data_IF_031319746388
#
_entry.id   IF_031319746388
#
_cell.length_a   1.000
_cell.length_b   1.000
_cell.length_c   1.000
_cell.angle_alpha   90.00
_cell.angle_beta   90.00
_cell.angle_gamma   90.00
#
_symmetry.space_group_name_H-M   'P 1'
#
loop_
_entity.id
_entity.type
_entity.pdbx_description
1 polymer ?
2 water ?
#
# COMPACT_ATOMS: atom_id res chain seq x y z
N UNK A 1 6.14 31.02 13.40
CA UNK A 1 4.83 30.32 13.20
C UNK A 1 4.42 29.85 14.59
N UNK A 2 3.14 29.57 14.82
CA UNK A 2 2.74 29.12 16.13
C UNK A 2 3.40 27.78 16.45
N UNK A 3 4.15 27.75 17.55
CA UNK A 3 4.85 26.54 18.00
C UNK A 3 3.74 25.57 18.42
N UNK A 4 3.75 24.40 17.82
CA UNK A 4 2.74 23.39 18.11
C UNK A 4 3.13 22.48 19.24
N UNK A 5 4.43 22.25 19.41
CA UNK A 5 4.91 21.39 20.48
C UNK A 5 6.31 21.80 20.96
N UNK A 6 6.59 21.43 22.21
CA UNK A 6 7.88 21.70 22.81
C UNK A 6 8.67 20.41 22.66
N UNK A 7 8.07 19.29 23.06
CA UNK A 7 8.72 18.00 22.91
C UNK A 7 7.74 17.06 22.22
N UNK A 8 8.25 16.17 21.38
CA UNK A 8 7.41 15.23 20.66
C UNK A 8 8.18 13.95 20.46
N UNK A 9 7.63 12.88 21.01
CA UNK A 9 8.23 11.56 20.91
C UNK A 9 7.20 10.64 20.29
N UNK A 10 7.60 9.83 19.32
CA UNK A 10 6.68 8.87 18.67
C UNK A 10 7.38 7.69 17.97
N UNK A 11 6.64 6.62 17.74
CA UNK A 11 7.21 5.41 17.08
C UNK A 11 6.92 5.25 15.59
N UNK A 12 6.57 6.33 14.93
CA UNK A 12 6.31 6.28 13.50
C UNK A 12 5.02 5.66 13.01
N UNK A 13 5.11 4.91 11.92
CA UNK A 13 3.97 4.31 11.26
C UNK A 13 4.04 2.79 11.15
N UNK A 14 2.90 2.18 10.85
CA UNK A 14 2.83 0.74 10.67
C UNK A 14 2.72 0.52 9.16
N UNK A 15 3.67 -0.22 8.63
CA UNK A 15 3.71 -0.54 7.21
C UNK A 15 2.92 -1.80 6.96
N UNK A 16 2.20 -1.85 5.82
CA UNK A 16 1.42 -3.07 5.55
C UNK A 16 2.42 -4.19 5.26
N UNK A 17 2.04 -5.44 5.52
CA UNK A 17 2.96 -6.55 5.24
C UNK A 17 3.52 -6.55 3.82
N UNK A 18 4.64 -7.25 3.64
CA UNK A 18 5.18 -7.29 2.30
C UNK A 18 4.26 -8.20 1.49
N UNK A 19 4.31 -8.06 0.18
CA UNK A 19 3.47 -8.88 -0.69
C UNK A 19 3.90 -10.34 -0.61
N UNK A 20 2.93 -11.24 -0.61
CA UNK A 20 3.20 -12.68 -0.57
C UNK A 20 2.87 -13.25 -1.94
N UNK A 21 3.86 -13.78 -2.67
CA UNK A 21 3.52 -14.32 -3.99
C UNK A 21 2.42 -15.38 -3.94
N UNK A 22 1.68 -15.49 -5.05
CA UNK A 22 0.58 -16.46 -5.16
C UNK A 22 1.14 -17.87 -5.27
N UNK A 23 0.30 -18.89 -4.96
CA UNK A 23 0.76 -20.28 -5.06
C UNK A 23 1.06 -20.60 -6.54
N UNK A 24 1.98 -21.54 -6.76
CA UNK A 24 2.45 -21.87 -8.11
C UNK A 24 1.39 -22.21 -9.12
N UNK A 25 0.25 -22.68 -8.65
CA UNK A 25 -0.79 -23.08 -9.57
C UNK A 25 -1.73 -21.97 -9.95
N UNK A 26 -1.48 -20.76 -9.47
CA UNK A 26 -2.33 -19.61 -9.75
C UNK A 26 -1.51 -18.61 -10.55
N UNK A 27 -1.90 -18.44 -11.81
CA UNK A 27 -1.16 -17.57 -12.71
C UNK A 27 -2.12 -16.80 -13.59
N UNK A 28 -1.57 -15.74 -14.16
CA UNK A 28 -2.26 -14.92 -15.11
C UNK A 28 -2.03 -15.73 -16.38
N UNK A 29 -3.00 -15.75 -17.28
CA UNK A 29 -2.82 -16.46 -18.55
C UNK A 29 -2.81 -15.42 -19.67
N UNK A 30 -1.92 -15.60 -20.63
CA UNK A 30 -1.78 -14.72 -21.79
C UNK A 30 -1.85 -15.62 -23.02
N UNK A 31 -2.88 -15.42 -23.84
CA UNK A 31 -3.10 -16.27 -25.04
C UNK A 31 -3.25 -17.72 -24.58
N UNK A 32 -3.84 -17.92 -23.41
CA UNK A 32 -4.06 -19.27 -22.93
C UNK A 32 -2.90 -19.98 -22.24
N UNK A 33 -1.72 -19.36 -22.16
CA UNK A 33 -0.57 -19.98 -21.53
C UNK A 33 -0.26 -19.31 -20.22
N UNK A 34 0.12 -20.08 -19.20
CA UNK A 34 0.45 -19.46 -17.91
C UNK A 34 1.75 -18.63 -17.96
N UNK A 35 1.66 -17.42 -17.41
CA UNK A 35 2.77 -16.45 -17.35
C UNK A 35 3.46 -16.49 -15.98
N UNK A 36 4.78 -16.69 -15.96
CA UNK A 36 5.52 -16.68 -14.70
C UNK A 36 5.87 -15.25 -14.53
N UNK A 37 5.21 -14.59 -13.58
CA UNK A 37 5.43 -13.16 -13.32
C UNK A 37 6.30 -12.87 -12.11
N UNK A 38 7.15 -11.84 -12.21
CA UNK A 38 7.95 -11.54 -11.02
C UNK A 38 6.91 -11.03 -9.97
N UNK A 39 7.18 -11.18 -8.66
CA UNK A 39 6.26 -10.75 -7.62
C UNK A 39 5.66 -9.33 -7.72
N UNK A 40 6.47 -8.34 -8.10
CA UNK A 40 5.95 -6.98 -8.21
C UNK A 40 4.87 -6.87 -9.31
N UNK A 41 5.11 -7.51 -10.47
CA UNK A 41 4.14 -7.53 -11.59
C UNK A 41 2.90 -8.34 -11.21
N UNK A 42 3.17 -9.47 -10.56
CA UNK A 42 2.10 -10.36 -10.10
C UNK A 42 1.13 -9.65 -9.14
N UNK A 43 1.69 -8.84 -8.23
CA UNK A 43 0.90 -8.09 -7.26
C UNK A 43 -0.07 -7.15 -7.96
N UNK A 44 0.48 -6.41 -8.92
CA UNK A 44 -0.27 -5.44 -9.70
C UNK A 44 -1.37 -6.12 -10.55
N UNK A 45 -1.04 -7.25 -11.17
CA UNK A 45 -2.02 -8.00 -11.94
C UNK A 45 -3.16 -8.47 -10.98
N UNK A 46 -2.76 -8.86 -9.78
CA UNK A 46 -3.71 -9.31 -8.78
C UNK A 46 -4.72 -8.24 -8.35
N UNK A 47 -4.33 -6.96 -8.41
CA UNK A 47 -5.25 -5.88 -8.03
C UNK A 47 -6.41 -5.85 -9.04
N UNK A 48 -6.08 -6.05 -10.32
CA UNK A 48 -7.12 -6.03 -11.35
C UNK A 48 -7.98 -7.28 -11.23
N UNK A 49 -7.35 -8.44 -11.08
CA UNK A 49 -8.08 -9.72 -10.97
C UNK A 49 -9.07 -9.71 -9.80
N UNK A 50 -8.68 -9.15 -8.66
CA UNK A 50 -9.58 -9.05 -7.52
C UNK A 50 -10.83 -8.25 -7.88
N UNK A 51 -10.68 -7.27 -8.76
CA UNK A 51 -11.78 -6.42 -9.19
C UNK A 51 -12.49 -6.90 -10.46
N UNK A 52 -12.11 -8.09 -10.93
CA UNK A 52 -12.66 -8.63 -12.17
C UNK A 52 -14.15 -8.55 -12.45
N UNK A 53 -15.01 -8.72 -11.45
CA UNK A 53 -16.45 -8.66 -11.73
C UNK A 53 -17.11 -7.34 -11.29
N UNK A 54 -16.30 -6.34 -10.98
CA UNK A 54 -16.81 -5.07 -10.55
C UNK A 54 -17.04 -4.19 -11.78
N UNK A 55 -17.73 -3.07 -11.60
CA UNK A 55 -17.96 -2.16 -12.73
C UNK A 55 -16.65 -1.62 -13.28
N UNK A 56 -15.72 -1.37 -12.36
CA UNK A 56 -14.42 -0.86 -12.73
C UNK A 56 -13.71 -1.75 -13.78
N UNK A 57 -13.84 -3.07 -13.61
CA UNK A 57 -13.20 -4.02 -14.50
C UNK A 57 -13.70 -3.95 -15.95
N UNK A 58 -14.85 -3.33 -16.19
CA UNK A 58 -15.35 -3.26 -17.56
C UNK A 58 -15.21 -1.88 -18.15
N UNK A 59 -14.79 -0.94 -17.33
CA UNK A 59 -14.57 0.45 -17.76
C UNK A 59 -13.26 0.48 -18.54
N UNK A 60 -13.35 0.74 -19.86
CA UNK A 60 -12.11 0.76 -20.66
C UNK A 60 -11.06 1.76 -20.20
N UNK A 61 -11.45 2.83 -19.52
CA UNK A 61 -10.46 3.79 -19.06
C UNK A 61 -9.65 3.17 -17.90
N UNK A 62 -10.36 2.45 -17.05
CA UNK A 62 -9.80 1.77 -15.89
C UNK A 62 -8.82 0.69 -16.40
N UNK A 63 -9.26 -0.06 -17.41
CA UNK A 63 -8.47 -1.13 -17.99
C UNK A 63 -7.19 -0.55 -18.60
N UNK A 64 -7.33 0.54 -19.34
CA UNK A 64 -6.17 1.22 -19.97
C UNK A 64 -5.11 1.67 -18.95
N UNK A 65 -5.55 2.44 -17.96
CA UNK A 65 -4.66 2.95 -16.89
C UNK A 65 -3.99 1.80 -16.12
N UNK A 66 -4.77 0.79 -15.74
CA UNK A 66 -4.22 -0.36 -15.03
C UNK A 66 -3.15 -1.03 -15.87
N UNK A 67 -3.47 -1.25 -17.14
CA UNK A 67 -2.58 -1.96 -18.04
C UNK A 67 -1.28 -1.24 -18.32
N UNK A 68 -1.35 0.06 -18.50
CA UNK A 68 -0.15 0.84 -18.74
C UNK A 68 0.68 0.81 -17.46
N UNK A 69 0.05 0.90 -16.29
CA UNK A 69 0.83 0.84 -15.05
C UNK A 69 1.41 -0.54 -14.82
N UNK A 70 0.65 -1.57 -15.21
CA UNK A 70 1.07 -2.97 -15.09
C UNK A 70 2.30 -3.21 -15.97
N UNK A 71 2.27 -2.68 -17.19
CA UNK A 71 3.39 -2.84 -18.11
C UNK A 71 4.63 -2.13 -17.60
N UNK A 72 4.40 -1.00 -16.93
CA UNK A 72 5.49 -0.22 -16.36
C UNK A 72 6.15 -0.99 -15.23
N UNK A 73 5.35 -1.60 -14.34
CA UNK A 73 5.91 -2.38 -13.23
C UNK A 73 6.58 -3.62 -13.80
N UNK A 74 5.99 -4.18 -14.86
CA UNK A 74 6.53 -5.37 -15.51
C UNK A 74 7.93 -5.08 -16.01
N UNK A 75 8.08 -3.94 -16.69
CA UNK A 75 9.38 -3.49 -17.21
C UNK A 75 10.38 -3.29 -16.08
N UNK A 76 9.98 -2.62 -15.03
CA UNK A 76 10.86 -2.35 -13.89
C UNK A 76 11.36 -3.63 -13.24
N UNK A 77 10.52 -4.66 -13.26
CA UNK A 77 10.84 -5.95 -12.66
C UNK A 77 11.61 -6.88 -13.57
N UNK A 78 11.95 -6.45 -14.76
CA UNK A 78 12.68 -7.33 -15.65
C UNK A 78 11.83 -8.24 -16.54
N UNK A 79 10.51 -8.06 -16.54
CA UNK A 79 9.64 -8.90 -17.39
C UNK A 79 9.31 -10.29 -16.87
N UNK A 80 8.47 -11.06 -17.60
CA UNK A 80 8.07 -12.42 -17.20
C UNK A 80 9.29 -13.36 -17.21
N UNK A 81 9.21 -14.40 -16.39
CA UNK A 81 10.29 -15.36 -16.26
C UNK A 81 10.31 -16.48 -17.31
N UNK A 82 9.13 -16.82 -17.85
CA UNK A 82 9.04 -17.86 -18.88
C UNK A 82 8.90 -17.29 -20.28
N UNK A 83 9.51 -16.12 -20.50
CA UNK A 83 9.46 -15.46 -21.79
C UNK A 83 8.16 -15.42 -22.57
N UNK A 84 7.14 -14.75 -22.05
CA UNK A 84 5.88 -14.69 -22.79
C UNK A 84 5.61 -13.39 -23.54
N UNK A 85 6.08 -12.26 -23.01
CA UNK A 85 5.87 -10.96 -23.66
C UNK A 85 4.41 -10.51 -23.68
N UNK A 86 4.05 -9.71 -22.69
CA UNK A 86 2.70 -9.20 -22.55
C UNK A 86 2.62 -7.84 -23.24
N UNK A 87 1.86 -7.79 -24.34
CA UNK A 87 1.70 -6.56 -25.07
C UNK A 87 0.24 -6.03 -25.11
N UNK A 88 -0.74 -6.92 -24.94
CA UNK A 88 -2.13 -6.49 -25.04
C UNK A 88 -3.01 -6.92 -23.89
N UNK A 89 -3.84 -5.97 -23.45
CA UNK A 89 -4.75 -6.22 -22.35
C UNK A 89 -5.70 -7.35 -22.67
N UNK A 90 -6.27 -7.30 -23.87
CA UNK A 90 -7.25 -8.27 -24.30
C UNK A 90 -6.78 -9.72 -24.34
N UNK A 91 -5.48 -9.93 -24.38
CA UNK A 91 -4.95 -11.29 -24.42
C UNK A 91 -4.71 -11.82 -23.02
N UNK A 92 -4.96 -10.98 -22.03
CA UNK A 92 -4.79 -11.32 -20.63
C UNK A 92 -6.05 -11.95 -20.08
N UNK A 93 -5.87 -12.99 -19.27
CA UNK A 93 -6.99 -13.70 -18.67
C UNK A 93 -6.68 -13.79 -17.18
N UNK A 94 -7.47 -13.06 -16.41
CA UNK A 94 -7.34 -12.98 -14.96
C UNK A 94 -8.30 -13.89 -14.19
N UNK A 95 -9.09 -14.71 -14.88
CA UNK A 95 -10.09 -15.55 -14.23
C UNK A 95 -9.66 -16.46 -13.06
N UNK A 96 -8.57 -17.18 -13.24
CA UNK A 96 -8.04 -18.07 -12.20
C UNK A 96 -7.57 -17.25 -10.97
N UNK A 97 -6.97 -16.09 -11.24
CA UNK A 97 -6.54 -15.22 -10.17
C UNK A 97 -7.80 -14.74 -9.42
N UNK A 98 -8.82 -14.31 -10.17
CA UNK A 98 -10.06 -13.85 -9.55
C UNK A 98 -10.73 -14.95 -8.69
N UNK A 99 -10.86 -16.15 -9.27
CA UNK A 99 -11.49 -17.26 -8.58
C UNK A 99 -10.73 -17.63 -7.31
N UNK A 100 -9.42 -17.50 -7.36
CA UNK A 100 -8.59 -17.80 -6.22
C UNK A 100 -8.83 -16.78 -5.10
N UNK A 101 -8.91 -15.52 -5.49
CA UNK A 101 -9.17 -14.47 -4.53
C UNK A 101 -10.53 -14.70 -3.86
N UNK A 102 -11.53 -15.04 -4.66
CA UNK A 102 -12.88 -15.31 -4.13
C UNK A 102 -12.82 -16.47 -3.15
N UNK A 103 -12.05 -17.51 -3.51
CA UNK A 103 -11.85 -18.71 -2.68
C UNK A 103 -11.22 -18.28 -1.36
N UNK A 104 -10.19 -17.44 -1.45
CA UNK A 104 -9.52 -16.92 -0.26
C UNK A 104 -10.56 -16.26 0.66
N UNK A 105 -11.33 -15.32 0.12
CA UNK A 105 -12.37 -14.62 0.87
C UNK A 105 -13.26 -15.63 1.58
N UNK A 106 -13.79 -16.58 0.81
CA UNK A 106 -14.69 -17.57 1.36
C UNK A 106 -14.09 -18.31 2.52
N UNK A 107 -12.86 -18.78 2.36
CA UNK A 107 -12.19 -19.56 3.40
C UNK A 107 -12.08 -18.75 4.72
N UNK A 108 -11.93 -17.43 4.58
CA UNK A 108 -11.78 -16.58 5.75
C UNK A 108 -13.06 -16.50 6.59
N UNK A 109 -14.19 -16.78 5.95
CA UNK A 109 -15.47 -16.77 6.64
C UNK A 109 -15.49 -17.82 7.73
N UNK A 110 -14.56 -18.77 7.69
CA UNK A 110 -14.50 -19.85 8.67
C UNK A 110 -13.67 -19.53 9.92
N UNK A 111 -13.12 -18.32 10.02
CA UNK A 111 -12.32 -17.96 11.19
C UNK A 111 -13.20 -17.85 12.44
N UNK A 112 -14.39 -17.48 12.31
N UNK A 115 -10.83 -17.09 17.41
CA UNK A 115 -9.80 -16.70 16.40
C UNK A 115 -9.89 -15.20 16.02
N UNK A 116 -11.04 -14.76 15.51
CA UNK A 116 -11.22 -13.37 15.12
C UNK A 116 -10.81 -12.39 16.21
N UNK A 117 -11.46 -12.51 17.37
CA UNK A 117 -11.17 -11.63 18.51
C UNK A 117 -9.73 -11.77 19.02
N UNK A 118 -9.15 -12.97 18.91
CA UNK A 118 -7.77 -13.17 19.36
C UNK A 118 -6.88 -12.31 18.48
N UNK A 119 -7.09 -12.41 17.16
CA UNK A 119 -6.31 -11.62 16.19
C UNK A 119 -6.52 -10.14 16.52
N UNK A 120 -7.79 -9.81 16.83
CA UNK A 120 -8.19 -8.45 17.18
C UNK A 120 -7.32 -7.98 18.35
N UNK A 121 -7.01 -8.91 19.26
CA UNK A 121 -6.21 -8.61 20.43
C UNK A 121 -4.71 -8.52 20.17
N UNK A 122 -4.20 -9.44 19.37
CA UNK A 122 -2.77 -9.45 19.05
C UNK A 122 -2.40 -8.22 18.20
N UNK A 123 -3.38 -7.72 17.44
CA UNK A 123 -3.20 -6.55 16.58
C UNK A 123 -3.18 -5.26 17.40
N UNK A 124 -4.23 -5.02 18.16
CA UNK A 124 -4.33 -3.82 18.97
C UNK A 124 -3.21 -3.72 20.00
N UNK A 125 -2.69 -4.86 20.45
CA UNK A 125 -1.59 -4.87 21.39
C UNK A 125 -0.34 -4.37 20.64
N UNK A 126 -0.19 -4.79 19.39
CA UNK A 126 0.93 -4.36 18.58
C UNK A 126 0.80 -2.88 18.25
N UNK A 127 -0.40 -2.48 17.83
CA UNK A 127 -0.68 -1.10 17.46
C UNK A 127 -0.67 -0.11 18.64
N UNK A 128 -0.57 -0.63 19.86
CA UNK A 128 -0.55 0.19 21.07
C UNK A 128 0.60 1.22 21.01
N UNK A 129 1.73 0.79 20.46
CA UNK A 129 2.91 1.61 20.34
C UNK A 129 2.79 2.74 19.31
N UNK A 130 1.88 2.60 18.36
CA UNK A 130 1.69 3.61 17.32
C UNK A 130 0.47 4.49 17.52
N UNK A 131 -0.49 3.98 18.28
CA UNK A 131 -1.74 4.70 18.51
C UNK A 131 -1.56 5.90 19.46
N UNK A 132 -0.43 5.93 20.16
CA UNK A 132 -0.17 6.99 21.12
C UNK A 132 1.26 7.48 20.99
N UNK A 133 1.45 8.74 21.29
CA UNK A 133 2.77 9.33 21.24
C UNK A 133 2.88 10.13 22.53
N UNK A 134 4.06 10.68 22.81
CA UNK A 134 4.26 11.44 24.03
C UNK A 134 4.62 12.82 23.57
N UNK A 135 3.70 13.75 23.77
CA UNK A 135 3.85 15.13 23.34
C UNK A 135 3.85 16.02 24.57
N UNK A 136 4.88 16.86 24.69
CA UNK A 136 5.01 17.73 25.86
C UNK A 136 4.84 16.86 27.11
N UNK A 137 5.50 15.70 27.13
CA UNK A 137 5.42 14.83 28.29
C UNK A 137 4.09 14.12 28.57
N UNK A 138 3.07 14.38 27.77
CA UNK A 138 1.77 13.75 27.97
C UNK A 138 1.44 12.76 26.86
N UNK A 139 0.87 11.61 27.26
CA UNK A 139 0.47 10.58 26.31
C UNK A 139 -0.66 11.14 25.45
N UNK A 140 -0.43 11.28 24.15
CA UNK A 140 -1.47 11.78 23.26
C UNK A 140 -1.82 10.72 22.23
N UNK A 141 -3.05 10.78 21.72
CA UNK A 141 -3.51 9.80 20.75
C UNK A 141 -3.20 10.23 19.34
N UNK A 142 -2.87 9.24 18.51
CA UNK A 142 -2.54 9.50 17.13
C UNK A 142 -3.55 8.83 16.20
N UNK A 143 -4.02 9.57 15.21
CA UNK A 143 -4.91 8.96 14.22
C UNK A 143 -4.15 8.89 12.91
N UNK A 144 -4.17 7.76 12.21
CA UNK A 144 -3.48 7.58 10.91
C UNK A 144 -2.08 6.98 10.97
N UNK A 145 -1.80 6.11 11.94
CA UNK A 145 -0.46 5.53 12.07
C UNK A 145 -0.17 4.40 11.10
N UNK A 146 -1.12 4.11 10.24
CA UNK A 146 -0.95 3.04 9.26
C UNK A 146 -0.87 3.61 7.84
N UNK A 147 0.11 3.16 7.07
CA UNK A 147 0.21 3.65 5.72
C UNK A 147 -0.66 2.74 4.88
N UNK A 148 -1.48 3.35 4.03
CA UNK A 148 -2.39 2.61 3.15
C UNK A 148 -1.66 1.69 2.20
N UNK A 149 -2.18 0.47 2.02
CA UNK A 149 -1.59 -0.54 1.14
C UNK A 149 -1.76 -0.17 -0.35
N UNK A 150 -0.83 -0.65 -1.20
CA UNK A 150 -0.96 -0.33 -2.63
C UNK A 150 -2.24 -0.96 -3.18
N UNK A 151 -2.76 -0.41 -4.27
CA UNK A 151 -3.98 -0.92 -4.93
C UNK A 151 -4.22 -0.04 -6.14
N UNK A 152 -5.25 -0.34 -6.92
CA UNK A 152 -5.63 0.48 -8.06
C UNK A 152 -6.59 1.57 -7.54
N UNK A 153 -6.35 2.80 -8.00
CA UNK A 153 -7.16 3.96 -7.70
C UNK A 153 -8.50 3.81 -8.41
N UNK A 154 -9.60 3.96 -7.68
CA UNK A 154 -10.91 3.85 -8.25
C UNK A 154 -11.49 5.27 -8.25
N UNK A 155 -11.61 5.84 -9.45
CA UNK A 155 -12.14 7.19 -9.54
C UNK A 155 -13.60 7.15 -9.86
N UNK A 156 -14.31 8.21 -9.54
CA UNK A 156 -15.72 8.15 -9.83
C UNK A 156 -16.03 8.77 -11.18
N UNK A 157 -17.07 8.24 -11.82
CA UNK A 157 -17.52 8.71 -13.12
C UNK A 157 -16.50 8.57 -14.24
N UNK A 158 -16.26 9.68 -14.91
CA UNK A 158 -15.30 9.73 -15.99
C UNK A 158 -13.92 10.18 -15.48
N UNK A 159 -13.55 9.79 -14.25
CA UNK A 159 -12.25 10.20 -13.76
C UNK A 159 -11.20 9.64 -14.69
N UNK A 160 -10.38 10.52 -15.32
CA UNK A 160 -9.35 10.06 -16.24
C UNK A 160 -8.21 9.22 -15.65
N UNK A 161 -8.05 9.19 -14.33
CA UNK A 161 -6.96 8.44 -13.74
C UNK A 161 -7.43 7.15 -13.12
N UNK A 162 -8.72 6.89 -13.18
CA UNK A 162 -9.24 5.67 -12.60
C UNK A 162 -8.49 4.43 -13.16
N UNK A 163 -8.08 3.54 -12.27
CA UNK A 163 -7.36 2.36 -12.69
C UNK A 163 -5.87 2.50 -12.53
N UNK A 164 -5.41 3.70 -12.19
CA UNK A 164 -3.99 3.87 -12.00
C UNK A 164 -3.54 3.25 -10.69
N UNK A 165 -2.32 2.70 -10.69
CA UNK A 165 -1.78 2.07 -9.50
C UNK A 165 -1.29 3.04 -8.41
N UNK A 166 -1.81 2.91 -7.20
CA UNK A 166 -1.34 3.70 -6.04
C UNK A 166 -0.19 2.83 -5.51
N UNK A 167 1.03 3.30 -5.68
CA UNK A 167 2.21 2.52 -5.29
C UNK A 167 2.42 2.36 -3.81
N UNK A 168 3.10 1.28 -3.46
CA UNK A 168 3.41 0.98 -2.09
C UNK A 168 4.32 2.12 -1.59
N UNK A 169 4.01 2.62 -0.40
CA UNK A 169 4.81 3.69 0.22
C UNK A 169 5.86 3.00 1.10
N UNK A 170 7.12 3.28 0.83
CA UNK A 170 8.24 2.71 1.60
C UNK A 170 8.78 3.76 2.58
N UNK A 171 9.61 3.33 3.57
CA UNK A 171 10.22 4.21 4.60
C UNK A 171 10.95 5.38 3.98
N UNK A 172 11.54 5.12 2.83
CA UNK A 172 12.30 6.07 2.05
C UNK A 172 11.48 7.25 1.55
N UNK A 173 10.16 7.09 1.50
CA UNK A 173 9.27 8.15 1.03
C UNK A 173 8.77 9.01 2.19
N UNK A 174 8.99 8.56 3.41
CA UNK A 174 8.44 9.25 4.55
C UNK A 174 9.35 10.18 5.32
N UNK A 175 8.73 11.22 5.86
CA UNK A 175 9.45 12.14 6.70
C UNK A 175 8.82 12.01 8.07
N UNK A 176 9.64 11.75 9.08
CA UNK A 176 9.19 11.65 10.48
C UNK A 176 9.53 12.98 11.11
N UNK A 177 8.63 13.50 11.93
CA UNK A 177 8.88 14.76 12.58
C UNK A 177 8.86 14.47 14.08
N UNK A 178 9.92 14.81 14.79
CA UNK A 178 9.96 14.59 16.24
C UNK A 178 10.98 15.49 16.90
N UNK A 179 11.01 15.49 18.23
CA UNK A 179 11.99 16.27 18.99
C UNK A 179 13.41 15.82 18.59
N UNK A 180 14.35 16.76 18.63
CA UNK A 180 15.74 16.43 18.28
C UNK A 180 16.28 15.31 19.15
N UNK A 181 16.11 15.42 20.45
CA UNK A 181 16.62 14.41 21.36
C UNK A 181 15.87 13.09 21.34
N UNK A 182 14.65 13.12 20.82
CA UNK A 182 13.80 11.95 20.77
C UNK A 182 14.40 10.78 20.01
N UNK A 183 14.27 9.57 20.55
CA UNK A 183 14.80 8.38 19.90
C UNK A 183 14.07 8.07 18.61
N UNK A 184 14.83 7.94 17.52
CA UNK A 184 14.25 7.64 16.21
C UNK A 184 13.79 6.19 16.09
N UNK A 185 12.53 5.97 15.71
CA UNK A 185 12.02 4.61 15.57
C UNK A 185 12.71 3.99 14.39
N UNK A 186 13.26 2.78 14.58
CA UNK A 186 13.95 2.09 13.48
C UNK A 186 13.05 1.87 12.28
N UNK A 187 13.55 2.19 11.09
CA UNK A 187 12.79 1.95 9.87
C UNK A 187 12.78 0.44 9.76
N UNK A 188 11.88 -0.11 8.95
CA UNK A 188 11.90 -1.58 8.88
C UNK A 188 13.11 -2.23 8.19
N UNK A 189 13.08 -3.55 8.27
CA UNK A 189 14.06 -4.46 7.68
C UNK A 189 15.37 -3.82 7.30
N UNK A 190 15.55 -3.57 6.01
CA UNK A 190 16.77 -2.95 5.53
C UNK A 190 16.42 -1.72 4.73
N UNK A 191 15.66 -0.84 5.36
CA UNK A 191 15.25 0.42 4.74
C UNK A 191 15.70 1.51 5.69
N UNK A 192 15.72 2.74 5.19
CA UNK A 192 16.07 3.90 5.97
C UNK A 192 14.92 4.87 5.74
N UNK A 193 14.69 5.79 6.67
CA UNK A 193 13.62 6.78 6.52
C UNK A 193 14.03 7.80 5.47
N UNK A 194 13.05 8.39 4.81
CA UNK A 194 13.32 9.41 3.81
C UNK A 194 13.90 10.65 4.45
N UNK A 195 13.52 10.93 5.69
CA UNK A 195 14.06 12.09 6.39
C UNK A 195 13.56 12.07 7.83
N UNK A 196 14.39 12.61 8.72
CA UNK A 196 14.06 12.75 10.14
C UNK A 196 14.10 14.23 10.39
N UNK A 197 12.92 14.85 10.49
CA UNK A 197 12.79 16.28 10.70
C UNK A 197 12.51 16.63 12.19
N UNK A 198 12.78 17.88 12.55
CA UNK A 198 12.57 18.35 13.91
C UNK A 198 11.97 19.75 13.84
N UNK A 199 10.76 19.85 13.26
CA UNK A 199 10.06 21.13 13.12
C UNK A 199 8.87 21.27 14.10
N UNK A 200 9.01 22.18 15.06
CA UNK A 200 7.98 22.41 16.08
C UNK A 200 6.80 23.27 15.66
N UNK A 201 6.85 23.82 14.45
CA UNK A 201 5.76 24.66 13.96
C UNK A 201 4.62 23.86 13.29
N UNK A 202 4.82 22.56 13.14
CA UNK A 202 3.77 21.73 12.55
C UNK A 202 3.45 20.61 13.52
N UNK A 203 2.19 20.19 13.50
CA UNK A 203 1.72 19.14 14.38
C UNK A 203 1.73 17.73 13.78
N UNK A 204 2.15 17.57 12.52
CA UNK A 204 2.17 16.22 11.96
C UNK A 204 3.35 15.41 12.47
N UNK A 205 3.19 14.10 12.48
CA UNK A 205 4.22 13.22 12.98
C UNK A 205 5.03 12.58 11.87
N UNK A 206 4.38 12.37 10.74
CA UNK A 206 4.99 11.79 9.56
C UNK A 206 4.27 12.39 8.37
N UNK A 207 4.98 12.49 7.26
CA UNK A 207 4.40 13.03 6.03
C UNK A 207 5.02 12.37 4.78
N UNK A 208 4.21 12.23 3.74
CA UNK A 208 4.67 11.67 2.46
C UNK A 208 3.69 12.08 1.38
N UNK A 209 4.06 11.88 0.11
CA UNK A 209 3.19 12.21 -1.01
C UNK A 209 2.63 10.94 -1.61
N UNK A 210 1.40 11.01 -2.15
CA UNK A 210 0.78 9.85 -2.78
C UNK A 210 1.01 10.07 -4.26
N UNK A 211 1.16 8.98 -5.02
CA UNK A 211 1.49 9.10 -6.42
C UNK A 211 0.42 9.45 -7.46
N UNK A 212 -0.85 9.34 -7.10
CA UNK A 212 -1.88 9.67 -8.08
C UNK A 212 -2.03 11.17 -8.33
N UNK A 213 -2.16 11.94 -7.25
CA UNK A 213 -2.37 13.38 -7.35
C UNK A 213 -1.26 14.26 -6.80
N UNK A 214 -0.16 13.67 -6.36
CA UNK A 214 0.93 14.44 -5.80
C UNK A 214 0.58 15.17 -4.52
N UNK A 215 -0.51 14.78 -3.86
CA UNK A 215 -0.87 15.45 -2.61
C UNK A 215 -0.22 14.79 -1.39
N UNK A 216 -0.22 15.48 -0.26
CA UNK A 216 0.39 14.98 0.97
C UNK A 216 -0.49 14.08 1.85
N UNK A 217 0.16 13.12 2.51
CA UNK A 217 -0.49 12.24 3.45
C UNK A 217 0.20 12.55 4.77
N UNK A 218 -0.52 12.50 5.88
CA UNK A 218 0.06 12.83 7.18
C UNK A 218 -0.37 11.91 8.29
N UNK A 219 0.51 11.74 9.28
CA UNK A 219 0.12 10.99 10.47
C UNK A 219 -0.07 12.16 11.45
N UNK A 220 -1.31 12.34 11.88
CA UNK A 220 -1.63 13.42 12.76
C UNK A 220 -2.30 12.95 14.04
N UNK A 221 -2.32 13.83 15.03
CA UNK A 221 -2.90 13.52 16.32
C UNK A 221 -4.41 13.51 16.25
N UNK A 222 -5.02 12.68 17.08
CA UNK A 222 -6.47 12.55 17.17
C UNK A 222 -7.00 13.92 17.54
N UNK A 223 -8.22 14.26 17.13
CA UNK A 223 -8.77 15.58 17.47
C UNK A 223 -8.69 15.84 18.98
#
# INVERSE_FOLDING_TARGET
DTIKWVTLKHNGVIFPPPYQPLPSHIKLYYDGKPVDLPPQAEEVAGFFAALLESDHAKNPVFQKNFFNDFLQVLKESGGPLNGIEIKEFSRCDFTKMFDYFQLQKEQKKQLTSQEKKQIRLEREKFEEDYKFCELDGRREQVGNFKVEPPDLFRGRGAHPKTGKLKRRVNPEDIVLNLSKDAPVPPAPEGHKWGEIRHDNTVQWLAMWRENIFNSFKYVRLAA
#
